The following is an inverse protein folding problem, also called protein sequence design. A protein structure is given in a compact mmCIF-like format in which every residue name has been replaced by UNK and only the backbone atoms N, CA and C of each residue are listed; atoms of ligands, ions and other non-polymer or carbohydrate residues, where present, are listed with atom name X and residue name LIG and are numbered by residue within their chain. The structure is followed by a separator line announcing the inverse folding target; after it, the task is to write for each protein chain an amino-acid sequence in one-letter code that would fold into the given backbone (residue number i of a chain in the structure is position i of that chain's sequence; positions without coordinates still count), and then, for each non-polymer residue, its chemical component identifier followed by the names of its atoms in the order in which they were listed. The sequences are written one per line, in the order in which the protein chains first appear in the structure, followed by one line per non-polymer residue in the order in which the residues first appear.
data_IF_115580478395
#
_entry.id   IF_115580478395
#
_cell.length_a   1.000
_cell.length_b   1.000
_cell.length_c   1.000
_cell.angle_alpha   90.00
_cell.angle_beta   90.00
_cell.angle_gamma   90.00
#
_symmetry.space_group_name_H-M   'P 1'
#
loop_
_entity.id
_entity.type
_entity.pdbx_description
1 polymer ?
#
# COMPACT_ATOMS: atom_id res chain seq x y z
N UNK A 1 -3.15 8.31 24.26
CA UNK A 1 -2.85 6.93 23.85
C UNK A 1 -4.39 6.12 22.60
N UNK A 2 -3.80 6.37 21.36
CA UNK A 2 -5.47 6.22 20.38
C UNK A 2 -5.73 5.08 20.73
N UNK A 3 -7.13 5.05 20.79
CA UNK A 3 -7.72 3.20 20.86
C UNK A 3 -7.40 2.27 19.92
N UNK A 4 -8.02 1.30 20.02
CA UNK A 4 -8.09 0.20 18.79
C UNK A 4 -8.97 1.13 18.09
N UNK A 5 -10.21 1.13 17.95
CA UNK A 5 -11.41 1.68 17.79
C UNK A 5 -11.24 3.08 16.89
N UNK A 6 -10.17 4.00 17.69
CA UNK A 6 -9.85 5.18 16.77
C UNK A 6 -8.88 5.14 15.97
N UNK A 7 -7.76 3.53 15.95
CA UNK A 7 -7.00 4.02 14.84
C UNK A 7 -7.78 3.01 13.86
N UNK A 8 -8.53 2.26 13.86
CA UNK A 8 -9.17 1.67 12.72
C UNK A 8 -9.87 2.78 11.98
N UNK A 9 -10.85 3.44 12.83
CA UNK A 9 -11.68 4.40 11.90
C UNK A 9 -10.70 5.28 11.25
N UNK A 10 -9.56 5.88 12.15
CA UNK A 10 -8.35 6.87 11.62
C UNK A 10 -7.91 6.67 10.35
N UNK A 11 -7.66 4.71 10.47
CA UNK A 11 -5.89 4.55 8.99
C UNK A 11 -7.32 4.90 8.02
N UNK A 12 -6.61 5.19 6.93
CA UNK A 12 -6.42 5.22 5.60
C UNK A 12 -5.58 5.32 4.90
N UNK A 13 -5.54 5.55 3.41
CA UNK A 13 -4.47 5.63 2.61
C UNK A 13 -3.93 6.97 2.53
N UNK A 14 -3.00 7.14 3.24
CA UNK A 14 -2.29 8.59 3.04
C UNK A 14 -1.45 8.69 1.53
N UNK A 15 -1.62 9.89 1.20
CA UNK A 15 -0.74 10.13 -0.33
C UNK A 15 -0.16 11.41 0.02
N UNK A 16 -0.22 12.02 0.92
CA UNK A 16 1.00 12.77 0.77
C UNK A 16 1.80 13.01 2.19
N UNK A 17 2.89 12.90 2.72
CA UNK A 17 3.73 12.70 3.45
C UNK A 17 5.08 13.53 3.93
N UNK A 18 5.14 14.04 5.20
CA UNK A 18 6.61 15.48 5.29
C UNK A 18 7.61 14.52 5.04
N UNK A 19 8.29 14.90 3.57
CA UNK A 19 9.26 14.06 3.49
C UNK A 19 10.67 14.55 4.45
N UNK A 20 10.54 15.71 4.83
CA UNK A 20 11.67 16.30 6.22
C UNK A 20 11.62 15.57 7.20
N UNK A 21 10.65 14.74 7.51
CA UNK A 21 10.39 14.13 8.81
C UNK A 21 10.74 12.79 8.50
N UNK A 22 12.38 12.37 9.17
CA UNK A 22 12.57 11.00 9.13
C UNK A 22 11.32 9.71 10.02
N UNK A 23 11.59 8.65 9.76
CA UNK A 23 11.46 7.96 10.25
C UNK A 23 12.20 6.90 11.18
N UNK A 24 12.45 7.13 12.81
CA UNK A 24 13.67 6.55 13.38
C UNK A 24 13.79 4.65 13.30
N UNK A 25 14.87 4.27 12.74
CA UNK A 25 14.77 2.52 12.46
C UNK A 25 13.96 2.24 13.54
N UNK A 26 14.32 2.13 14.95
CA UNK A 26 13.62 1.97 16.27
C UNK A 26 12.62 1.66 16.18
N UNK A 27 11.82 3.11 15.52
CA UNK A 27 9.73 2.97 15.62
C UNK A 27 9.68 1.73 14.43
N UNK A 28 10.61 1.67 13.23
CA UNK A 28 10.03 0.75 12.40
C UNK A 28 9.89 -1.00 12.92
N UNK A 29 11.23 -1.70 13.45
CA UNK A 29 11.61 -2.38 14.48
C UNK A 29 9.60 -2.36 15.34
N UNK A 30 9.56 -1.22 15.65
CA UNK A 30 8.63 -1.57 16.75
C UNK A 30 7.30 -1.57 16.11
N UNK A 31 7.15 -1.22 15.15
CA UNK A 31 6.02 -1.21 13.86
C UNK A 31 5.95 -3.00 13.89
N UNK A 32 6.93 -3.31 13.45
CA UNK A 32 6.99 -4.66 12.59
C UNK A 32 7.11 -5.49 13.38
N UNK A 33 7.23 -5.24 15.13
CA UNK A 33 7.25 -6.14 16.22
C UNK A 33 5.78 -6.35 16.76
N UNK A 34 5.31 -5.32 16.47
CA UNK A 34 3.65 -5.32 16.58
C UNK A 34 2.59 -5.98 15.36
N UNK A 35 3.04 -5.97 14.20
CA UNK A 35 2.56 -6.22 12.82
C UNK A 35 2.98 -8.49 12.71
N UNK A 36 3.99 -8.42 13.44
CA UNK A 36 4.88 -9.80 13.72
C UNK A 36 3.58 -10.35 14.84
N UNK A 37 2.82 -9.91 15.72
CA UNK A 37 1.69 -10.25 16.35
C UNK A 37 0.32 -10.96 16.01
N UNK A 38 0.45 -10.50 14.13
CA UNK A 38 -0.66 -11.07 13.52
C UNK A 38 -0.53 -12.88 13.86
N UNK A 39 -2.05 -13.27 13.96
CA UNK A 39 -2.19 -14.96 13.18
C UNK A 39 -1.29 -14.78 12.40
N UNK A 40 -1.27 -16.47 12.47
CA UNK A 40 -1.05 -17.35 10.78
C UNK A 40 -1.72 -18.42 11.25
N UNK A 41 -1.51 -19.47 9.90
CA UNK A 41 -2.11 -20.86 10.22
C UNK A 41 -0.67 -21.58 10.70
N UNK A 42 -1.13 -22.37 11.87
CA UNK A 42 0.42 -23.33 12.93
C UNK A 42 1.46 -22.12 13.04
N UNK A 43 1.04 -20.85 13.03
CA UNK A 43 1.70 -19.60 13.41
C UNK A 43 3.21 -19.65 12.36
N UNK A 44 2.97 -20.16 11.30
CA UNK A 44 4.00 -19.66 9.69
C UNK A 44 4.60 -19.22 9.54
N UNK A 45 3.98 -17.31 9.86
CA UNK A 45 4.08 -16.27 9.87
C UNK A 45 5.26 -16.12 8.21
N UNK A 46 4.43 -16.07 7.14
CA UNK A 46 4.82 -16.28 6.03
C UNK A 46 5.29 -14.96 5.46
N UNK A 47 5.42 -13.84 6.03
CA UNK A 47 5.53 -12.71 5.79
C UNK A 47 7.36 -12.52 5.72
N UNK A 48 8.10 -11.53 4.86
CA UNK A 48 9.06 -11.34 4.98
C UNK A 48 8.93 -9.80 4.11
N UNK A 49 9.75 -8.85 5.00
CA UNK A 49 9.53 -7.37 5.14
C UNK A 49 11.06 -6.99 4.39
N UNK A 50 10.82 -5.91 3.42
CA UNK A 50 12.57 -4.96 2.74
C UNK A 50 12.14 -3.94 2.57
N UNK A 51 13.06 -2.92 3.82
CA UNK A 51 12.56 -1.69 3.63
C UNK A 51 13.73 -0.85 3.42
N UNK A 52 13.26 0.32 2.35
CA UNK A 52 13.61 1.01 1.49
C UNK A 52 14.21 2.27 2.10
N UNK A 53 15.03 3.06 2.13
CA UNK A 53 15.56 4.50 2.72
C UNK A 53 16.60 5.16 2.05
N UNK A 54 16.34 6.48 1.48
CA UNK A 54 17.56 7.17 0.69
C UNK A 54 17.63 6.61 -0.36
N UNK A 55 18.93 6.13 -0.49
CA UNK A 55 19.62 6.12 -1.94
C UNK A 55 18.67 4.66 -2.51
N UNK A 56 18.37 3.86 -1.86
CA UNK A 56 17.61 2.91 -2.13
C UNK A 56 16.47 3.13 -2.89
N UNK A 57 15.47 4.12 -1.80
CA UNK A 57 14.37 4.51 -2.43
C UNK A 57 14.05 4.97 -3.02
N UNK A 58 15.31 5.86 -3.62
CA UNK A 58 15.64 6.56 -4.94
C UNK A 58 15.59 5.86 -6.28
N UNK A 59 16.89 4.73 -6.14
CA UNK A 59 16.64 3.79 -7.00
C UNK A 59 15.32 3.29 -7.84
N UNK A 60 14.70 2.81 -6.68
CA UNK A 60 13.29 2.07 -7.31
C UNK A 60 12.92 3.26 -7.23
N UNK A 61 12.35 4.25 -7.00
CA UNK A 61 11.45 5.40 -7.64
C UNK A 61 11.95 5.61 -8.86
N UNK A 62 13.38 5.74 -9.58
CA UNK A 62 13.60 6.36 -10.47
C UNK A 62 13.55 5.14 -11.77
N UNK A 63 13.85 4.00 -11.61
CA UNK A 63 13.00 2.76 -12.37
C UNK A 63 11.62 2.98 -12.86
N UNK A 64 10.86 3.07 -11.94
CA UNK A 64 9.14 2.66 -11.57
C UNK A 64 8.94 3.78 -12.34
N UNK A 65 8.94 5.07 -12.27
CA UNK A 65 9.04 6.46 -12.84
C UNK A 65 9.46 6.19 -14.52
N UNK A 66 10.61 5.95 -14.87
CA UNK A 66 11.29 5.81 -15.86
C UNK A 66 10.29 5.06 -16.85
N UNK A 67 10.08 3.65 -15.60
CA UNK A 67 8.96 2.96 -17.32
C UNK A 67 7.82 3.25 -17.01
N UNK A 68 6.88 3.66 -15.88
CA UNK A 68 5.75 4.48 -15.85
C UNK A 68 5.71 5.57 -17.22
N UNK A 69 6.53 6.27 -17.36
CA UNK A 69 6.40 7.71 -18.12
C UNK A 69 6.54 6.99 -19.73
N UNK A 70 7.48 6.00 -19.78
CA UNK A 70 7.77 5.31 -21.18
C UNK A 70 5.99 4.33 -21.92
N UNK A 71 5.11 4.45 -20.78
CA UNK A 71 4.02 3.49 -20.95
C UNK A 71 4.13 2.25 -20.46
N UNK A 72 4.65 1.73 -20.48
CA UNK A 72 5.06 0.92 -19.88
C UNK A 72 4.01 -0.02 -18.75
N UNK A 73 2.87 -0.68 -18.86
CA UNK A 73 2.01 -1.67 -18.26
C UNK A 73 2.92 -2.52 -17.31
N UNK A 74 4.15 -2.58 -17.67
CA UNK A 74 4.63 -4.06 -16.25
C UNK A 74 3.91 -5.30 -16.58
N UNK A 75 4.10 -6.22 -15.76
CA UNK A 75 3.25 -7.78 -15.24
C UNK A 75 3.60 -7.74 -13.94
N UNK A 76 2.21 -8.43 -13.60
CA UNK A 76 2.28 -8.24 -11.97
C UNK A 76 2.46 -10.03 -12.12
N UNK A 77 2.85 -10.13 -10.90
CA UNK A 77 3.46 -11.71 -10.63
C UNK A 77 2.00 -12.27 -10.33
N UNK A 78 1.08 -11.66 -9.68
CA UNK A 78 -0.74 -12.65 -9.59
C UNK A 78 -1.63 -11.43 -10.07
N UNK A 79 -2.43 -12.34 -10.19
CA UNK A 79 -3.74 -11.50 -10.64
C UNK A 79 -4.39 -11.15 -8.81
N UNK A 80 -3.98 -9.54 -8.82
CA UNK A 80 -4.36 -8.48 -7.61
C UNK A 80 -6.38 -8.28 -7.36
N UNK A 81 -6.49 -7.82 -8.96
CA UNK A 81 -7.86 -8.01 -9.15
C UNK A 81 -9.04 -9.37 -10.05
N UNK A 82 -10.40 -8.97 -9.77
CA UNK A 82 -10.88 -10.21 -10.92
C UNK A 82 -10.78 -9.59 -12.24
N UNK A 83 -10.49 -11.18 -13.42
CA UNK A 83 -9.72 -10.50 -14.68
C UNK A 83 -11.04 -9.95 -15.48
N UNK A 84 -11.87 -10.31 -14.78
CA UNK A 84 -13.12 -9.71 -15.56
C UNK A 84 -13.95 -9.05 -14.30
N UNK A 85 -14.32 -7.66 -14.36
CA UNK A 85 -14.61 -7.00 -13.75
C UNK A 85 -16.95 -6.98 -13.47
N UNK A 86 -17.40 -7.45 -12.43
CA UNK A 86 -18.92 -6.96 -12.23
C UNK A 86 -19.32 -6.06 -11.65
N UNK A 87 -20.82 -6.15 -11.36
CA UNK A 87 -21.54 -5.15 -10.23
C UNK A 87 -21.34 -6.39 -9.24
N UNK A 88 -21.27 -5.73 -7.80
CA UNK A 88 -21.34 -4.42 -7.47
C UNK A 88 -19.25 -3.84 -7.44
N UNK A 89 -18.48 -4.89 -7.67
CA UNK A 89 -17.44 -4.55 -8.08
C UNK A 89 -16.54 -2.92 -8.64
N UNK A 90 -17.04 -3.54 -9.83
CA UNK A 90 -16.91 -1.91 -11.12
C UNK A 90 -17.22 -0.72 -10.50
N UNK A 91 -18.52 -0.78 -10.00
CA UNK A 91 -19.44 0.09 -9.28
C UNK A 91 -17.99 1.36 -8.50
N UNK A 92 -18.06 0.28 -7.13
CA UNK A 92 -16.92 0.55 -6.02
C UNK A 92 -15.77 1.09 -6.73
N UNK A 93 -15.07 0.61 -7.80
CA UNK A 93 -13.71 0.60 -8.03
C UNK A 93 -13.70 1.94 -8.45
N UNK A 94 -14.57 2.25 -9.23
CA UNK A 94 -14.72 3.68 -10.15
C UNK A 94 -15.27 4.64 -9.47
N UNK A 95 -15.91 4.58 -8.53
CA UNK A 95 -16.15 5.76 -7.29
C UNK A 95 -15.33 5.94 -6.82
N UNK A 96 -14.32 4.93 -5.95
CA UNK A 96 -13.25 5.22 -5.04
C UNK A 96 -12.19 6.17 -6.07
N UNK A 97 -11.88 5.83 -7.48
CA UNK A 97 -10.87 6.09 -8.35
C UNK A 97 -11.55 7.97 -8.90
N UNK A 98 -12.91 7.82 -9.03
CA UNK A 98 -13.23 9.19 -9.45
C UNK A 98 -13.45 10.05 -8.17
N UNK A 99 -13.67 9.31 -6.91
CA UNK A 99 -13.52 10.61 -5.50
C UNK A 99 -12.18 11.20 -5.59
N UNK A 100 -11.49 10.18 -5.84
CA UNK A 100 -9.99 11.08 -5.43
C UNK A 100 -9.79 11.93 -6.31
N UNK A 101 -10.09 11.69 -7.64
CA UNK A 101 -9.57 12.50 -8.78
C UNK A 101 -10.59 13.78 -8.64
N UNK A 102 -11.70 13.92 -8.38
CA UNK A 102 -12.94 15.30 -8.01
C UNK A 102 -12.36 15.96 -7.25
N UNK A 103 -12.10 15.10 -5.85
CA UNK A 103 -11.31 15.78 -4.59
C UNK A 103 -9.84 16.72 -5.00
N UNK A 104 -9.04 16.14 -6.35
CA UNK A 104 -8.01 17.10 -6.63
C UNK A 104 -8.34 18.01 -7.60
N UNK A 105 -9.68 18.12 -7.99
CA UNK A 105 -9.86 18.71 -9.61
C UNK A 105 -9.44 18.54 -10.88
N UNK A 106 -8.96 16.79 -10.94
CA UNK A 106 -8.29 16.07 -12.56
C UNK A 106 -9.84 15.40 -12.91
N UNK A 107 -10.06 16.06 -14.21
CA UNK A 107 -11.13 15.80 -14.87
C UNK A 107 -10.76 14.60 -15.63
N UNK A 108 -12.24 13.95 -15.93
CA UNK A 108 -11.50 12.58 -17.28
C UNK A 108 -10.88 13.01 -18.27
N UNK A 109 -11.10 14.29 -18.84
CA UNK A 109 -10.02 14.83 -20.07
C UNK A 109 -9.04 15.00 -19.85
N UNK A 110 -8.70 15.55 -18.51
CA UNK A 110 -6.97 15.72 -18.51
C UNK A 110 -6.37 14.58 -17.65
N UNK A 111 -5.97 13.73 -18.64
CA UNK A 111 -5.45 12.50 -19.03
C UNK A 111 -3.89 12.63 -18.67
N UNK A 112 -3.12 13.50 -18.69
CA UNK A 112 -1.66 14.12 -18.05
C UNK A 112 -1.87 13.66 -16.85
N UNK A 113 -2.87 15.11 -16.32
CA UNK A 113 -3.22 15.11 -14.68
C UNK A 113 -3.51 13.52 -13.71
N UNK A 114 -4.02 12.83 -14.30
CA UNK A 114 -4.56 11.46 -13.73
C UNK A 114 -2.80 10.65 -14.26
N UNK A 115 -2.03 10.28 -14.58
CA UNK A 115 -0.86 10.06 -15.33
C UNK A 115 0.30 10.38 -14.25
N UNK A 116 -0.27 11.99 -14.05
CA UNK A 116 1.07 12.30 -13.04
C UNK A 116 0.67 12.00 -11.68
N UNK A 117 -0.22 11.78 -11.26
CA UNK A 117 -1.17 11.66 -9.81
C UNK A 117 -1.18 9.97 -9.42
N UNK A 118 -0.88 9.20 -11.03
CA UNK A 118 -0.85 7.86 -10.59
C UNK A 118 0.65 7.73 -10.32
N UNK A 119 1.76 8.20 -10.82
CA UNK A 119 2.92 8.25 -11.27
C UNK A 119 3.64 8.31 -9.64
N UNK A 120 2.52 9.32 -8.49
CA UNK A 120 2.87 9.33 -7.13
C UNK A 120 3.03 8.44 -6.05
N UNK A 121 2.25 7.41 -7.09
CA UNK A 121 2.74 5.92 -6.30
C UNK A 121 4.30 5.16 -6.09
N UNK A 122 4.75 5.66 -7.31
CA UNK A 122 6.39 5.13 -7.65
C UNK A 122 6.72 6.52 -6.60
N UNK A 123 6.66 7.82 -6.08
CA UNK A 123 7.42 8.83 -5.60
C UNK A 123 6.76 8.36 -3.97
N UNK A 124 6.11 6.83 -3.83
CA UNK A 124 6.13 6.88 -2.43
C UNK A 124 5.24 7.99 -1.46
N UNK A 125 4.77 8.88 -2.52
CA UNK A 125 3.36 10.13 -2.03
C UNK A 125 4.20 11.04 -1.28
N UNK A 126 5.52 10.86 -1.51
CA UNK A 126 6.91 11.34 -0.71
C UNK A 126 7.44 11.07 0.87
N UNK A 127 6.70 9.83 0.76
CA UNK A 127 7.35 9.20 2.29
C UNK A 127 8.55 9.24 2.28
N UNK A 128 9.63 9.16 3.45
CA UNK A 128 11.02 8.97 3.56
C UNK A 128 11.27 7.64 3.86
N UNK A 129 9.99 6.60 3.88
CA UNK A 129 10.46 5.10 3.91
C UNK A 129 9.61 4.29 2.79
N UNK A 130 10.06 3.38 2.41
CA UNK A 130 9.08 2.27 1.43
C UNK A 130 9.72 0.92 1.65
N UNK A 131 8.23 0.66 2.49
CA UNK A 131 8.27 -0.63 2.94
C UNK A 131 7.79 -1.94 1.54
N UNK A 132 8.60 -2.83 1.39
CA UNK A 132 8.20 -4.17 0.37
C UNK A 132 8.18 -5.49 1.30
N UNK A 133 7.00 -6.23 0.27
CA UNK A 133 6.37 -7.56 0.76
C UNK A 133 6.87 -8.60 0.22
N UNK A 134 7.24 -9.59 0.44
CA UNK A 134 7.21 -10.77 -0.15
C UNK A 134 7.18 -11.42 0.70
N UNK A 135 6.57 -12.81 -0.07
CA UNK A 135 5.73 -14.23 0.28
C UNK A 135 6.65 -15.58 -0.86
N UNK A 136 6.83 -16.53 0.49
CA UNK A 136 7.86 -17.64 -0.90
C UNK A 136 6.84 -18.45 -1.83
N UNK A 137 7.23 -18.64 -2.51
CA UNK A 137 6.48 -18.83 -4.10
C UNK A 137 5.31 -20.46 -3.74
N UNK A 138 6.02 -21.06 -3.00
CA UNK A 138 5.53 -21.96 -2.31
C UNK A 138 3.88 -21.84 -1.36
N UNK A 139 3.76 -20.97 -0.80
CA UNK A 139 2.69 -20.21 0.03
C UNK A 139 1.54 -20.27 -0.54
N UNK A 140 0.21 -21.20 -0.17
CA UNK A 140 -0.81 -20.93 -1.03
C UNK A 140 -1.58 -20.17 -0.44
N UNK A 141 -3.31 -19.57 -0.64
CA UNK A 141 -4.03 -18.87 -0.55
C UNK A 141 -4.28 -18.74 1.16
N UNK A 142 -4.18 -19.60 1.74
CA UNK A 142 -4.66 -19.39 3.24
C UNK A 142 -2.87 -18.59 4.04
N UNK A 143 -1.88 -18.52 3.33
CA UNK A 143 -0.73 -17.83 3.98
C UNK A 143 -1.11 -16.18 3.34
N UNK A 144 -1.86 -16.16 1.97
CA UNK A 144 -2.06 -14.54 1.97
C UNK A 144 -2.81 -13.83 2.72
N UNK A 145 -3.83 -15.11 3.20
CA UNK A 145 -5.26 -14.02 4.23
C UNK A 145 -4.63 -14.12 5.35
N UNK A 146 -3.25 -14.46 5.89
CA UNK A 146 -2.49 -14.47 6.94
C UNK A 146 -1.65 -12.89 6.53
N UNK A 147 -0.97 -13.09 5.57
CA UNK A 147 -0.40 -11.61 5.45
C UNK A 147 -0.97 -10.52 5.43
N UNK A 148 -2.58 -10.91 4.73
CA UNK A 148 -3.12 -9.47 4.89
C UNK A 148 -3.45 -9.10 6.44
N UNK A 149 -3.81 -9.98 7.19
CA UNK A 149 -3.94 -10.00 8.49
C UNK A 149 -2.50 -8.78 9.24
N UNK A 150 -0.98 -9.43 8.90
CA UNK A 150 0.23 -9.22 9.09
C UNK A 150 -0.18 -7.63 8.18
N UNK A 151 -0.76 -7.24 7.16
CA UNK A 151 -0.38 -6.06 6.68
C UNK A 151 -1.47 -4.45 7.40
N UNK A 152 -2.39 -5.31 7.44
CA UNK A 152 -3.45 -4.24 8.68
C UNK A 152 -3.34 -4.13 9.88
N UNK A 153 -2.04 -4.96 10.44
CA UNK A 153 -1.80 -4.86 12.36
C UNK A 153 -0.82 -3.75 12.00
N UNK A 154 0.17 -4.05 10.66
CA UNK A 154 1.06 -2.93 10.92
C UNK A 154 0.57 -1.14 10.29
N UNK A 155 -0.77 -1.36 9.71
CA UNK A 155 -1.26 -0.44 9.73
C UNK A 155 -1.75 0.22 10.56
N UNK A 156 -1.93 -0.12 11.50
CA UNK A 156 -2.68 0.22 12.65
C UNK A 156 -1.57 0.89 13.72
N UNK A 157 -0.82 -0.22 13.94
CA UNK A 157 0.53 -0.24 14.68
C UNK A 157 0.97 1.84 14.26
N UNK A 158 0.64 1.82 12.95
CA UNK A 158 1.76 2.71 12.69
C UNK A 158 0.56 4.76 13.27
N UNK A 159 -0.56 4.16 13.09
CA UNK A 159 -2.14 5.00 13.78
C UNK A 159 -1.31 5.14 14.86
N UNK A 160 -1.46 4.37 15.68
CA UNK A 160 -0.46 4.58 17.76
C UNK A 160 0.34 5.08 17.42
N UNK A 161 1.67 5.49 16.58
CA UNK A 161 3.22 5.68 16.37
C UNK A 161 2.55 7.34 15.88
N UNK A 162 1.48 7.74 15.39
CA UNK A 162 1.66 9.00 15.03
C UNK A 162 2.18 9.11 13.59
N UNK A 163 2.32 7.84 12.89
CA UNK A 163 2.77 7.75 11.48
C UNK A 163 1.33 7.05 10.76
N UNK A 164 1.71 7.16 9.13
CA UNK A 164 0.79 7.05 8.30
C UNK A 164 1.58 5.88 7.22
N UNK A 165 0.04 5.22 6.14
CA UNK A 165 1.17 4.55 5.48
C UNK A 165 -0.03 4.21 4.35
N UNK A 166 0.60 3.99 2.85
CA UNK A 166 -0.22 3.72 1.81
C UNK A 166 0.18 2.72 1.45
N UNK A 167 -0.44 1.41 1.61
CA UNK A 167 0.12 0.12 0.35
C UNK A 167 -0.58 0.37 -0.68
N UNK A 168 0.19 0.17 -1.69
CA UNK A 168 0.82 0.29 -3.15
C UNK A 168 0.48 -1.02 -3.86
N UNK A 169 -0.49 -1.54 -4.41
CA UNK A 169 0.02 -2.88 -5.34
C UNK A 169 0.37 -2.29 -6.99
N UNK A 170 0.58 -0.74 -6.84
CA UNK A 170 0.96 -0.18 -8.20
C UNK A 170 2.98 -0.69 -8.50
N UNK A 171 3.09 -1.45 -7.30
CA UNK A 171 4.72 -1.49 -7.51
C UNK A 171 4.75 -3.01 -8.02
N UNK A 172 3.72 -3.73 -8.16
CA UNK A 172 3.40 -5.09 -8.43
C UNK A 172 3.64 -5.00 -9.84
N UNK A 173 3.54 -3.89 -11.12
CA UNK A 173 3.63 -3.65 -11.92
C UNK A 173 4.77 -3.85 -12.60
N UNK A 174 5.61 -3.37 -11.77
CA UNK A 174 7.94 -3.39 -11.96
C UNK A 174 8.63 -3.86 -10.97
N UNK A 175 8.01 -5.20 -10.48
CA UNK A 175 8.33 -5.97 -9.34
C UNK A 175 10.05 -6.93 -9.69
N UNK A 176 10.01 -7.04 -11.27
CA UNK A 176 10.83 -7.41 -11.49
C UNK A 176 12.06 -6.59 -11.98
N UNK A 177 12.27 -4.93 -12.10
CA UNK A 177 12.85 -4.01 -11.54
C UNK A 177 12.98 -3.69 -10.19
N UNK A 178 12.22 -3.62 -9.05
CA UNK A 178 12.18 -3.90 -7.55
C UNK A 178 12.51 -4.57 -6.89
N UNK A 179 12.47 -5.88 -7.12
CA UNK A 179 13.64 -7.57 -6.73
C UNK A 179 14.76 -7.21 -6.44
N UNK A 180 15.43 -7.19 -7.98
CA UNK A 180 17.15 -6.89 -7.59
C UNK A 180 17.30 -5.53 -7.03
N UNK A 181 17.08 -4.97 -7.16
CA UNK A 181 17.60 -3.19 -6.30
C UNK A 181 17.15 -3.63 -4.65
N UNK A 182 16.31 -4.45 -4.58
CA UNK A 182 16.02 -5.07 -2.88
C UNK A 182 16.51 -6.11 -2.28
N UNK A 183 17.54 -7.08 -3.28
CA UNK A 183 17.64 -8.22 -3.27
C UNK A 183 16.66 -9.09 -2.63
N UNK A 184 15.03 -9.11 -3.56
CA UNK A 184 14.70 -10.22 -3.27
C UNK A 184 14.59 -11.51 -3.93
N UNK A 185 15.04 -12.76 -3.15
CA UNK A 185 15.09 -13.77 -4.12
C UNK A 185 14.26 -14.40 -5.13
N UNK A 186 14.77 -14.75 -6.12
CA UNK A 186 13.62 -15.44 -7.24
C UNK A 186 13.03 -16.26 -6.73
N UNK A 187 12.49 -17.00 -5.69
CA UNK A 187 11.61 -18.01 -4.95
C UNK A 187 10.48 -17.35 -4.10
N UNK A 188 11.09 -16.11 -4.13
CA UNK A 188 9.75 -15.32 -3.49
C UNK A 188 8.99 -14.19 -4.60
N UNK A 189 7.42 -14.05 -4.13
CA UNK A 189 6.47 -13.52 -4.83
C UNK A 189 6.39 -12.43 -4.76
N UNK A 190 6.88 -11.15 -4.83
CA UNK A 190 6.49 -9.67 -4.99
C UNK A 190 5.00 -9.48 -3.95
N UNK A 191 4.61 -9.02 -3.20
CA UNK A 191 3.03 -9.08 -2.63
C UNK A 191 2.78 -7.88 -2.81
N UNK A 192 3.62 -6.37 -2.34
CA UNK A 192 2.94 -4.90 -2.34
C UNK A 192 4.08 -4.08 -2.00
N UNK A 193 4.04 -2.86 -2.30
CA UNK A 193 4.56 -1.76 -1.61
C UNK A 193 3.98 -1.34 -0.71
N UNK A 194 4.69 -0.18 0.54
CA UNK A 194 3.72 0.20 1.40
C UNK A 194 4.52 1.61 1.70
N UNK A 195 4.07 3.20 1.40
CA UNK A 195 4.66 4.67 2.26
C UNK A 195 4.65 4.17 3.40
N UNK A 196 5.44 4.57 4.03
CA UNK A 196 5.64 4.90 5.95
C UNK A 196 6.18 6.68 5.81
N UNK A 197 5.39 7.00 6.62
CA UNK A 197 6.00 8.35 7.47
C UNK A 197 4.74 9.12 7.79
N UNK A 198 5.42 10.44 7.87
CA UNK A 198 4.35 11.17 8.88
C UNK A 198 3.35 11.74 7.59
N UNK A 199 2.12 11.83 8.30
CA UNK A 199 1.28 12.58 6.97
C UNK A 199 1.40 14.21 7.24
N UNK A 200 1.03 14.74 5.99
CA UNK A 200 1.57 16.22 5.68
C UNK A 200 0.04 16.71 6.00
N UNK A 201 0.61 17.65 6.96
CA UNK A 201 -0.64 17.85 7.87
C UNK A 201 -2.07 18.82 7.02
N UNK A 202 -2.04 19.70 5.87
CA UNK A 202 -2.65 20.37 5.02
C UNK A 202 -2.76 19.76 3.63
N UNK A 203 -2.26 18.51 3.31
CA UNK A 203 -2.62 17.98 2.27
C UNK A 203 -4.04 17.60 1.81
N UNK A 204 -4.75 18.45 0.79
CA UNK A 204 -6.58 17.88 0.44
C UNK A 204 -6.41 16.26 0.38
N UNK A 205 -5.34 15.83 -0.50
CA UNK A 205 -5.77 14.22 -0.81
C UNK A 205 -5.68 13.57 0.10
N UNK A 206 -5.26 14.02 1.75
CA UNK A 206 -5.24 13.27 2.60
C UNK A 206 -6.49 13.06 3.18
N UNK A 207 -7.61 14.01 2.64
CA UNK A 207 -8.47 13.70 2.88
C UNK A 207 -9.97 13.22 2.05
N UNK A 208 -9.50 12.11 2.04
CA UNK A 208 -9.84 10.88 0.63
C UNK A 208 -10.37 10.43 1.96
N UNK A 209 -11.54 9.74 2.00
CA UNK A 209 -12.07 8.82 2.70
C UNK A 209 -13.33 7.96 2.10
N UNK A 210 -13.16 6.99 1.30
CA UNK A 210 -14.12 6.40 0.12
C UNK A 210 -14.97 5.47 1.51
N UNK A 211 -16.16 5.41 1.00
CA UNK A 211 -17.26 5.10 1.52
C UNK A 211 -17.24 3.38 2.28
N UNK A 212 -17.69 2.91 2.80
CA UNK A 212 -17.89 1.43 3.44
C UNK A 212 -19.31 1.06 3.33
N UNK A 213 -19.55 -0.32 3.32
CA UNK A 213 -21.06 -0.63 3.64
C UNK A 213 -20.96 -0.92 4.48
N UNK A 214 -22.61 -0.91 4.66
CA UNK A 214 -23.27 -0.97 5.82
C UNK A 214 -23.06 -2.33 6.51
N UNK A 215 -22.62 -3.08 7.58
CA UNK A 215 -22.74 -4.25 7.90
C UNK A 215 -23.61 -5.03 7.37
N UNK A 216 -24.79 -4.88 8.03
CA UNK A 216 -26.22 -5.44 7.33
C UNK A 216 -25.99 -5.80 5.64
N UNK A 217 -25.24 -5.25 4.80
CA UNK A 217 -25.27 -5.49 3.05
C UNK A 217 -24.34 -7.00 2.90
N UNK A 218 -23.15 -7.46 4.15
CA UNK A 218 -22.26 -8.77 3.86
C UNK A 218 -22.39 -9.47 4.94
N UNK A 219 -24.10 -8.76 5.58
CA UNK A 219 -23.55 -10.28 7.18
C UNK A 219 -24.90 -10.67 6.77
N UNK A 220 -24.99 -12.48 7.09
CA UNK A 220 -26.28 -12.91 7.35
C UNK A 220 -25.97 -13.78 8.42
N UNK A 221 -27.34 -13.33 9.63
CA UNK A 221 -27.71 -14.36 10.53
C UNK A 221 -28.48 -15.90 10.04
N UNK A 222 -27.59 -16.66 10.44
CA UNK A 222 -28.44 -18.05 10.44
C UNK A 222 -28.94 -18.91 11.79
#
# INVERSE_FOLDING_TARGET
MVSIDEAIVQRRSIRAFDPQRPVPRETIYHLLRLAGRAPSGSNIQPWRVWVAEDDTLKAITDVCLARHNAGDAGQRPYNYYPVTWRSPYIERRRATGWGLYNLLNITRENKQAMHEQHARNYKFFDAPVGLFFSIDQDMEIGSWLDFGMFLQTLMLAAIGSGLATCPQAAFCNYHDSVKPILGIPDDQIFVCGMSLGYPLADAEVNNFQPERLDPKEFTTFV
#
